data_IF_926365115936
#
_entry.id   IF_926365115936
#
_cell.length_a   1.000
_cell.length_b   1.000
_cell.length_c   1.000
_cell.angle_alpha   90.00
_cell.angle_beta   90.00
_cell.angle_gamma   90.00
#
_symmetry.space_group_name_H-M   'P 1'
#
loop_
_entity.id
_entity.type
_entity.pdbx_description
1 polymer ?
#
# COMPACT_ATOMS: atom_id res chain seq x y z
N UNK A 1 53.82 -3.48 10.58
CA UNK A 1 53.20 -4.22 10.61
C UNK A 1 51.57 -3.90 10.71
N UNK A 2 51.20 -4.22 9.49
CA UNK A 2 49.63 -4.19 9.36
C UNK A 2 48.58 -4.83 10.11
N UNK A 3 47.65 -4.56 10.66
CA UNK A 3 46.58 -5.18 11.16
C UNK A 3 45.29 -4.94 10.48
N UNK A 4 45.04 -5.89 9.92
CA UNK A 4 43.81 -5.66 8.81
C UNK A 4 42.25 -5.68 9.82
N UNK A 5 41.44 -4.84 10.17
CA UNK A 5 40.04 -5.18 10.90
C UNK A 5 38.83 -5.71 9.25
N UNK A 6 39.04 -6.93 9.99
CA UNK A 6 37.93 -7.34 9.10
C UNK A 6 36.42 -6.87 10.18
N UNK A 7 35.89 -5.56 9.18
CA UNK A 7 34.39 -5.69 9.86
C UNK A 7 33.61 -6.45 9.26
N UNK A 8 32.79 -7.29 10.70
CA UNK A 8 32.11 -8.13 10.18
C UNK A 8 30.45 -7.19 9.85
N UNK A 9 30.02 -7.71 8.89
CA UNK A 9 28.64 -7.10 8.76
C UNK A 9 27.96 -8.00 9.27
N UNK A 10 27.51 -7.30 10.47
CA UNK A 10 25.92 -7.97 11.15
C UNK A 10 25.07 -7.53 10.67
N UNK A 11 24.37 -8.75 9.51
CA UNK A 11 23.10 -8.62 9.35
C UNK A 11 22.15 -8.80 10.42
N UNK A 12 21.66 -7.40 10.58
CA UNK A 12 20.68 -7.92 11.58
C UNK A 12 18.97 -8.03 10.84
N UNK A 13 19.29 -9.82 11.30
CA UNK A 13 18.13 -10.27 10.76
C UNK A 13 16.92 -9.24 11.56
N UNK A 14 16.02 -8.70 11.65
CA UNK A 14 15.06 -8.14 12.11
C UNK A 14 14.23 -8.99 11.87
N UNK A 15 13.88 -9.87 13.22
CA UNK A 15 12.75 -10.84 13.01
C UNK A 15 11.53 -10.06 12.79
N UNK A 16 10.21 -9.91 12.40
CA UNK A 16 9.23 -9.60 12.65
C UNK A 16 8.62 -10.42 13.17
N UNK A 17 8.38 -9.88 14.44
CA UNK A 17 7.11 -9.88 14.87
C UNK A 17 5.59 -8.89 14.82
N UNK A 18 4.86 -9.95 14.31
CA UNK A 18 3.51 -9.36 14.20
C UNK A 18 3.03 -8.84 15.73
N UNK A 19 3.44 -7.67 15.93
CA UNK A 19 3.18 -7.41 17.49
C UNK A 19 2.19 -7.56 17.88
N UNK A 20 1.32 -8.17 18.78
CA UNK A 20 0.32 -8.00 19.53
C UNK A 20 0.12 -6.95 20.28
N UNK A 21 -0.37 -5.91 20.75
CA UNK A 21 -0.20 -4.96 21.37
C UNK A 21 -0.23 -5.80 22.69
N UNK A 22 0.53 -5.35 23.88
CA UNK A 22 0.61 -6.08 24.84
C UNK A 22 -0.08 -5.93 26.34
N UNK A 23 -0.90 -6.37 26.24
CA UNK A 23 -1.99 -5.69 27.30
C UNK A 23 -1.49 -5.97 28.56
N UNK A 24 -1.98 -4.85 29.65
CA UNK A 24 -1.39 -4.74 30.82
C UNK A 24 -2.10 -5.92 31.44
N UNK A 25 -0.48 -6.37 32.32
CA UNK A 25 -0.72 -7.64 32.80
C UNK A 25 -1.69 -7.70 34.16
N UNK A 26 -2.68 -6.91 34.29
CA UNK A 26 -3.06 -6.36 35.46
C UNK A 26 -4.75 -7.36 34.42
N UNK A 27 -4.84 -6.95 33.37
CA UNK A 27 -6.27 -7.43 32.64
C UNK A 27 -6.18 -9.04 32.66
N UNK A 28 -7.00 -9.45 33.95
CA UNK A 28 -7.09 -11.15 34.03
C UNK A 28 -7.98 -11.87 32.98
N UNK A 29 -8.92 -11.24 32.74
CA UNK A 29 -10.25 -11.46 32.09
C UNK A 29 -10.31 -11.24 30.56
N UNK A 30 -9.42 -11.81 29.85
CA UNK A 30 -8.96 -11.26 28.42
C UNK A 30 -9.91 -12.16 27.35
N UNK A 31 -11.48 -10.92 26.97
CA UNK A 31 -12.39 -11.56 26.44
C UNK A 31 -11.44 -11.43 24.90
N UNK A 32 -12.55 -12.33 24.05
CA UNK A 32 -12.10 -12.30 22.56
C UNK A 32 -12.00 -11.10 21.82
N UNK A 33 -13.26 -10.30 22.10
CA UNK A 33 -13.00 -9.05 21.20
C UNK A 33 -11.85 -8.19 21.55
N UNK A 34 -11.42 -8.00 23.54
CA UNK A 34 -10.63 -7.17 23.94
C UNK A 34 -9.13 -7.82 23.03
N UNK A 35 -9.42 -9.19 23.40
CA UNK A 35 -7.98 -9.39 22.24
C UNK A 35 -7.66 -9.19 20.78
N UNK A 36 -8.90 -9.44 20.08
CA UNK A 36 -9.07 -9.12 18.82
C UNK A 36 -8.90 -7.47 18.78
N UNK A 37 -9.72 -6.32 19.62
CA UNK A 37 -9.07 -5.04 19.59
C UNK A 37 -7.69 -5.28 19.60
N UNK A 38 -7.13 -5.45 20.46
CA UNK A 38 -5.36 -5.53 21.06
C UNK A 38 -4.58 -6.10 19.97
N UNK A 39 -4.72 -6.75 18.69
CA UNK A 39 -4.43 -7.04 17.65
C UNK A 39 -4.02 -6.06 17.01
N UNK A 40 -2.55 -5.42 16.91
CA UNK A 40 -2.46 -4.60 15.72
C UNK A 40 -1.21 -5.52 14.55
N UNK A 41 -1.21 -4.35 13.51
CA UNK A 41 -0.41 -5.09 12.36
C UNK A 41 -0.90 -6.31 11.73
N UNK A 42 0.16 -7.35 11.10
CA UNK A 42 -0.44 -8.68 10.44
C UNK A 42 -1.84 -8.75 11.76
N UNK A 43 -2.83 -9.52 10.66
CA UNK A 43 -3.89 -10.28 11.35
C UNK A 43 -3.65 -11.26 11.03
N UNK A 44 -3.71 -12.17 12.22
CA UNK A 44 -3.94 -14.01 11.62
C UNK A 44 -4.74 -14.23 12.52
N UNK A 45 -5.04 -15.42 12.08
CA UNK A 45 -6.04 -16.29 12.35
C UNK A 45 -5.94 -17.91 12.30
N UNK A 46 -6.10 -18.87 13.46
CA UNK A 46 -5.89 -19.98 13.38
C UNK A 46 -7.16 -20.44 13.61
N UNK A 47 -7.71 -21.57 12.70
CA UNK A 47 -8.68 -22.23 13.10
C UNK A 47 -8.94 -23.98 13.74
N UNK A 48 -9.14 -23.71 14.78
CA UNK A 48 -8.81 -24.99 15.65
C UNK A 48 -9.08 -26.36 15.20
N UNK A 49 -10.41 -26.11 14.41
CA UNK A 49 -11.25 -27.56 13.46
C UNK A 49 -10.91 -28.07 12.37
N UNK A 50 -10.13 -27.00 12.35
CA UNK A 50 -9.06 -27.29 10.99
C UNK A 50 -7.43 -28.15 10.71
N UNK A 51 -7.09 -28.28 12.18
CA UNK A 51 -5.47 -27.94 12.44
C UNK A 51 -5.09 -29.71 12.01
N UNK A 52 -6.06 -30.81 11.73
CA UNK A 52 -5.77 -31.87 11.22
C UNK A 52 -5.49 -31.96 9.04
N UNK A 53 -5.91 -30.99 8.65
CA UNK A 53 -5.70 -30.53 7.61
C UNK A 53 -4.12 -30.26 7.16
N UNK A 54 -3.41 -31.21 5.88
CA UNK A 54 -2.22 -30.39 5.51
C UNK A 54 -2.12 -29.17 5.13
N UNK A 55 -0.58 -29.02 5.30
CA UNK A 55 -0.68 -27.53 4.87
C UNK A 55 -0.39 -26.94 3.56
N UNK A 56 -1.20 -26.91 2.70
CA UNK A 56 -1.12 -26.28 1.12
C UNK A 56 -1.27 -24.53 1.16
N UNK A 57 -0.02 -24.00 0.87
CA UNK A 57 -0.33 -22.41 1.16
C UNK A 57 -0.64 -21.32 0.04
N UNK A 58 -1.41 -20.79 0.01
CA UNK A 58 -1.40 -19.38 -1.69
C UNK A 58 -1.20 -18.37 -0.96
N UNK A 59 -0.84 -17.14 -1.93
CA UNK A 59 -0.80 -15.77 -1.28
C UNK A 59 -1.78 -15.23 -2.44
N UNK A 60 -3.32 -14.33 -1.46
CA UNK A 60 -3.71 -13.63 -2.22
C UNK A 60 -3.57 -12.18 -2.19
N UNK A 61 -3.43 -11.67 -3.61
CA UNK A 61 -3.04 -10.41 -3.79
C UNK A 61 -4.66 -9.37 -4.06
N UNK A 62 -5.16 -8.65 -2.93
CA UNK A 62 -6.04 -7.76 -3.52
C UNK A 62 -5.81 -6.58 -3.32
N UNK A 63 -6.55 -6.11 -4.60
CA UNK A 63 -6.24 -4.43 -5.55
C UNK A 63 -7.41 -3.83 -5.59
N UNK A 64 -7.65 -2.94 -5.94
CA UNK A 64 -8.80 -1.82 -6.20
C UNK A 64 -8.94 -2.07 -8.02
N UNK A 65 -7.70 -2.46 -8.66
CA UNK A 65 -7.66 -2.91 -10.38
C UNK A 65 -7.68 -1.79 -11.13
N UNK A 66 -7.73 -1.58 -12.06
CA UNK A 66 -7.69 -0.59 -13.25
C UNK A 66 -8.13 -1.23 -14.81
N UNK A 67 -8.82 -0.17 -15.45
CA UNK A 67 -9.27 -0.22 -16.89
C UNK A 67 -8.20 -0.18 -17.60
N UNK A 68 -6.79 0.47 -17.65
CA UNK A 68 -5.38 0.61 -18.14
C UNK A 68 -4.82 -0.78 -18.13
N UNK A 69 -5.02 -1.18 -19.29
CA UNK A 69 -4.42 -2.07 -19.50
C UNK A 69 -3.00 -2.43 -19.31
N UNK A 70 -2.37 -1.23 -20.05
CA UNK A 70 -0.57 -1.23 -20.18
C UNK A 70 -0.48 -0.79 -18.40
N UNK A 71 -1.11 -0.05 -17.78
CA UNK A 71 -0.77 0.41 -16.32
C UNK A 71 -0.74 -0.38 -15.66
N UNK A 72 -1.64 -1.78 -15.74
CA UNK A 72 -2.21 -2.86 -15.07
C UNK A 72 -0.77 -3.61 -15.06
N UNK A 73 -0.19 -4.00 -16.41
CA UNK A 73 1.04 -4.77 -16.87
C UNK A 73 2.07 -4.38 -15.98
N UNK A 74 2.42 -2.54 -15.95
CA UNK A 74 3.23 -2.07 -15.26
C UNK A 74 3.33 -2.00 -13.43
N UNK A 75 2.21 -2.55 -13.05
CA UNK A 75 2.00 -1.63 -11.82
C UNK A 75 1.88 -3.30 -10.76
N UNK A 76 0.62 -3.15 -11.07
CA UNK A 76 -0.11 -4.48 -10.17
C UNK A 76 0.51 -6.07 -10.95
N UNK A 77 0.26 -6.10 -11.92
CA UNK A 77 1.69 -7.67 -12.45
C UNK A 77 1.98 -7.40 -11.72
N UNK A 78 2.95 -6.38 -12.24
CA UNK A 78 4.63 -6.14 -12.01
C UNK A 78 4.61 -6.67 -10.37
N UNK A 79 3.69 -6.50 -9.68
CA UNK A 79 3.90 -6.51 -8.31
C UNK A 79 3.89 -8.04 -8.00
N UNK A 80 2.54 -8.48 -8.68
CA UNK A 80 2.34 -9.81 -8.46
C UNK A 80 3.46 -10.39 -8.85
N UNK A 81 4.14 -10.16 -10.27
CA UNK A 81 5.34 -11.07 -10.56
C UNK A 81 6.87 -10.92 -9.56
N UNK A 82 6.67 -10.28 -8.95
CA UNK A 82 7.32 -9.81 -7.85
C UNK A 82 7.79 -10.57 -7.12
N UNK A 83 6.15 -10.56 -6.27
CA UNK A 83 6.16 -11.68 -5.05
C UNK A 83 6.08 -12.97 -5.50
N UNK A 84 5.32 -13.49 -6.69
CA UNK A 84 5.58 -14.97 -7.37
C UNK A 84 7.30 -15.14 -7.53
N UNK A 85 8.20 -14.37 -7.75
CA UNK A 85 9.56 -14.43 -7.92
C UNK A 85 9.97 -14.49 -6.78
N UNK A 86 9.44 -13.91 -5.74
CA UNK A 86 9.98 -13.71 -3.93
C UNK A 86 9.97 -15.24 -3.73
N UNK A 87 8.84 -15.73 -3.85
CA UNK A 87 8.02 -16.78 -3.58
C UNK A 87 7.78 -18.38 -4.48
N UNK A 88 8.64 -18.77 -4.92
CA UNK A 88 8.29 -19.51 -5.83
C UNK A 88 7.54 -20.79 -5.49
N UNK A 89 7.87 -20.99 -4.58
CA UNK A 89 6.74 -22.49 -4.45
C UNK A 89 5.46 -22.31 -3.73
N UNK A 90 5.13 -21.22 -3.54
CA UNK A 90 3.68 -19.94 -2.92
C UNK A 90 3.11 -20.05 -4.65
N UNK A 91 1.87 -20.38 -4.84
CA UNK A 91 0.77 -19.88 -5.69
C UNK A 91 0.25 -18.73 -5.65
N UNK A 92 0.66 -17.03 -6.31
CA UNK A 92 -0.44 -15.99 -6.13
C UNK A 92 -1.14 -15.86 -6.43
N UNK A 93 -2.35 -15.45 -6.48
CA UNK A 93 -3.46 -15.32 -6.80
C UNK A 93 -4.07 -14.14 -6.50
N UNK A 94 -4.92 -13.40 -7.56
CA UNK A 94 -5.24 -11.85 -7.63
C UNK A 94 -7.23 -12.29 -7.37
N UNK A 95 -7.35 -10.80 -6.68
CA UNK A 95 -8.40 -10.55 -6.69
C UNK A 95 -8.58 -8.99 -6.27
N UNK A 96 -9.94 -8.57 -7.46
CA UNK A 96 -10.26 -7.30 -7.60
C UNK A 96 -11.76 -6.47 -6.46
N UNK A 97 -11.17 -5.54 -5.75
CA UNK A 97 -12.23 -5.45 -4.45
C UNK A 97 -13.35 -4.24 -5.62
N UNK A 98 -13.13 -3.51 -6.56
CA UNK A 98 -14.08 -2.82 -7.37
C UNK A 98 -14.20 -3.48 -8.48
N UNK A 99 -15.93 -4.00 -8.12
CA UNK A 99 -16.62 -4.37 -8.67
C UNK A 99 -16.79 -3.73 -10.45
N UNK A 100 -17.22 -2.52 -10.05
CA UNK A 100 -17.06 -1.26 -11.48
C UNK A 100 -15.82 -2.16 -12.57
N UNK A 101 -14.72 -1.90 -11.66
CA UNK A 101 -13.25 -2.24 -12.57
C UNK A 101 -13.92 -3.19 -12.92
N UNK A 102 -14.00 -4.61 -12.56
CA UNK A 102 -14.22 -5.77 -13.25
C UNK A 102 -15.01 -5.83 -14.27
N UNK A 103 -16.33 -5.01 -14.16
CA UNK A 103 -17.44 -5.57 -14.91
C UNK A 103 -16.53 -4.32 -16.50
N UNK A 104 -16.17 -3.85 -16.09
CA UNK A 104 -15.65 -2.50 -17.18
C UNK A 104 -13.97 -3.19 -18.10
N UNK A 105 -13.13 -3.85 -17.47
CA UNK A 105 -11.72 -4.94 -17.91
C UNK A 105 -12.96 -6.06 -18.45
N UNK A 106 -13.47 -6.72 -18.16
CA UNK A 106 -14.69 -7.59 -18.74
C UNK A 106 -15.54 -7.49 -20.20
N UNK A 107 -16.42 -5.93 -20.00
CA UNK A 107 -16.53 -5.63 -21.75
C UNK A 107 -14.99 -4.82 -22.48
N UNK A 108 -14.25 -4.49 -21.94
CA UNK A 108 -13.26 -3.42 -22.58
C UNK A 108 -12.46 -5.28 -22.96
N UNK A 109 -12.21 -6.01 -22.44
CA UNK A 109 -11.06 -7.20 -22.76
C UNK A 109 -11.20 -8.57 -22.58
N UNK A 110 -12.38 -8.35 -22.74
CA UNK A 110 -13.02 -9.89 -21.73
C UNK A 110 -12.40 -10.43 -21.17
N UNK A 111 -11.48 -10.16 -20.06
CA UNK A 111 -10.92 -10.63 -18.94
C UNK A 111 -12.03 -10.74 -17.60
N UNK A 112 -12.35 -11.91 -17.33
CA UNK A 112 -13.13 -12.29 -16.21
C UNK A 112 -12.25 -12.09 -14.87
N UNK A 113 -11.69 -10.79 -14.47
CA UNK A 113 -11.07 -10.77 -12.85
C UNK A 113 -12.05 -10.91 -11.56
N UNK A 114 -11.64 -11.98 -10.98
CA UNK A 114 -12.20 -12.50 -9.58
C UNK A 114 -12.74 -11.24 -8.65
N UNK A 115 -13.54 -11.70 -7.89
CA UNK A 115 -13.80 -10.69 -6.73
C UNK A 115 -12.95 -11.36 -5.31
N UNK A 116 -12.89 -10.85 -4.13
CA UNK A 116 -12.49 -11.57 -3.40
C UNK A 116 -12.79 -12.87 -2.59
N UNK A 117 -14.64 -12.79 -2.50
CA UNK A 117 -15.18 -13.49 -2.75
C UNK A 117 -14.89 -14.99 -3.76
N UNK A 118 -14.74 -14.37 -4.79
CA UNK A 118 -14.72 -15.67 -5.86
C UNK A 118 -13.29 -16.68 -5.50
N UNK A 119 -11.96 -15.77 -5.35
CA UNK A 119 -10.89 -15.79 -5.39
C UNK A 119 -10.68 -16.77 -3.80
N UNK A 120 -11.42 -16.44 -2.91
CA UNK A 120 -11.27 -17.21 -1.44
C UNK A 120 -12.07 -18.55 -1.92
N UNK A 121 -13.44 -18.78 -2.81
CA UNK A 121 -13.99 -19.97 -3.16
C UNK A 121 -12.89 -20.85 -4.14
N UNK A 122 -12.64 -20.25 -5.17
CA UNK A 122 -11.38 -21.04 -5.55
C UNK A 122 -10.37 -21.69 -4.88
N UNK A 123 -9.73 -20.73 -4.05
CA UNK A 123 -8.88 -21.24 -2.95
C UNK A 123 -9.05 -22.19 -2.60
N UNK A 124 -10.25 -22.58 -1.74
CA UNK A 124 -11.03 -23.74 -1.02
C UNK A 124 -11.08 -24.60 -2.12
N UNK A 125 -11.61 -24.64 -3.01
CA UNK A 125 -11.97 -25.96 -4.36
C UNK A 125 -10.81 -26.19 -4.71
N UNK A 126 -10.01 -25.48 -4.96
CA UNK A 126 -8.17 -25.79 -5.17
C UNK A 126 -7.81 -26.87 -3.54
N UNK A 127 -8.15 -26.54 -2.68
CA UNK A 127 -7.79 -27.26 -1.82
C UNK A 127 -6.75 -26.80 -0.56
N UNK A 128 -6.50 -25.82 -0.96
CA UNK A 128 -5.41 -24.46 -0.28
C UNK A 128 -6.21 -24.47 1.15
N UNK A 129 -4.92 -24.75 2.22
CA UNK A 129 -5.61 -24.54 3.41
C UNK A 129 -5.05 -23.70 4.35
N UNK A 130 -4.42 -23.05 3.90
CA UNK A 130 -3.50 -21.24 4.48
C UNK A 130 -3.48 -20.41 3.32
N UNK A 131 -3.84 -19.42 3.36
CA UNK A 131 -3.66 -18.30 2.18
C UNK A 131 -2.99 -16.92 2.74
N UNK A 132 -1.99 -16.61 2.57
CA UNK A 132 -1.50 -15.17 3.05
C UNK A 132 -2.06 -14.21 2.10
N UNK A 133 -2.84 -12.81 3.17
CA UNK A 133 -3.13 -12.06 2.02
C UNK A 133 -2.91 -10.45 1.82
N UNK A 134 -2.31 -10.37 0.70
CA UNK A 134 -1.54 -9.24 0.77
C UNK A 134 -2.47 -8.06 -0.43
N UNK A 135 -2.75 -6.74 0.56
CA UNK A 135 -3.51 -5.74 0.09
C UNK A 135 -2.51 -4.98 -0.35
N UNK A 136 -3.21 -4.16 -1.91
CA UNK A 136 -1.85 -3.27 -2.62
C UNK A 136 -2.36 -1.66 -1.93
N UNK A 137 -3.57 -2.01 -1.12
CA UNK A 137 -3.75 -1.09 -0.76
C UNK A 137 -2.22 0.02 -0.38
N UNK A 138 -2.31 1.94 -0.31
CA UNK A 138 -1.30 2.42 -0.02
C UNK A 138 -1.02 2.64 1.74
N UNK A 139 -2.62 3.36 2.30
CA UNK A 139 -3.07 3.40 3.89
C UNK A 139 -4.36 2.71 4.00
N UNK A 140 -4.46 2.58 5.47
CA UNK A 140 -5.62 2.12 5.89
C UNK A 140 -6.46 2.66 5.94
N UNK A 141 -7.74 2.62 4.56
CA UNK A 141 -8.22 3.29 4.20
C UNK A 141 -9.90 2.46 4.13
N UNK A 142 -10.51 2.91 3.41
CA UNK A 142 -12.17 2.26 3.31
C UNK A 142 -11.86 0.72 2.37
N UNK A 143 -10.58 0.78 1.51
CA UNK A 143 -10.68 -0.31 0.78
C UNK A 143 -9.80 -1.07 1.34
N UNK A 144 -8.54 -1.10 2.40
CA UNK A 144 -8.44 -2.05 3.37
C UNK A 144 -8.73 -2.20 4.24
N UNK A 145 -10.13 -1.81 5.02
CA UNK A 145 -11.22 -2.17 5.80
C UNK A 145 -12.56 -2.82 5.14
N UNK A 146 -12.52 -3.24 4.15
CA UNK A 146 -12.75 -4.62 2.68
C UNK A 146 -12.08 -5.44 3.04
N UNK A 147 -10.83 -5.19 2.71
CA UNK A 147 -9.74 -6.40 2.34
C UNK A 147 -10.06 -7.31 3.91
N UNK A 148 -10.16 -6.80 4.96
CA UNK A 148 -10.01 -6.90 6.72
C UNK A 148 -11.48 -7.89 6.34
N UNK A 149 -12.31 -6.80 6.80
CA UNK A 149 -13.57 -8.03 6.80
C UNK A 149 -14.17 -8.93 5.63
N UNK A 150 -13.43 -8.79 3.96
CA UNK A 150 -13.25 -10.01 3.61
C UNK A 150 -13.09 -11.29 3.88
N UNK A 151 -11.84 -11.05 4.46
CA UNK A 151 -10.40 -12.01 4.87
C UNK A 151 -11.27 -12.59 5.94
N UNK A 152 -11.71 -11.86 7.12
CA UNK A 152 -12.42 -11.99 8.67
C UNK A 152 -13.47 -13.39 8.18
N UNK A 153 -14.43 -12.62 7.33
CA UNK A 153 -15.58 -13.24 7.19
C UNK A 153 -15.03 -14.95 6.64
N UNK A 154 -13.90 -15.15 6.17
CA UNK A 154 -13.43 -16.67 5.56
C UNK A 154 -13.02 -18.02 6.96
N UNK A 155 -12.68 -17.13 7.96
CA UNK A 155 -11.99 -17.84 9.00
C UNK A 155 -12.37 -19.24 9.45
N UNK A 156 -13.71 -19.37 9.07
CA UNK A 156 -14.22 -20.95 9.47
C UNK A 156 -13.82 -22.11 8.21
N UNK A 157 -13.28 -21.39 6.88
CA UNK A 157 -13.24 -22.09 5.79
C UNK A 157 -11.92 -22.56 5.70
N UNK A 158 -10.70 -22.19 6.63
CA UNK A 158 -9.21 -21.96 6.41
C UNK A 158 -8.68 -22.74 7.31
N UNK A 159 -7.61 -23.35 7.32
CA UNK A 159 -7.13 -23.74 8.46
C UNK A 159 -6.22 -22.51 9.33
N UNK A 160 -5.68 -21.75 8.49
CA UNK A 160 -4.86 -20.48 9.10
C UNK A 160 -4.97 -19.23 7.30
N UNK A 161 -5.46 -18.08 8.15
CA UNK A 161 -5.56 -16.73 7.48
C UNK A 161 -4.67 -15.82 7.99
N UNK A 162 -3.89 -15.07 6.95
CA UNK A 162 -3.47 -13.79 7.57
C UNK A 162 -3.77 -12.80 6.87
N UNK A 163 -3.58 -11.36 7.27
CA UNK A 163 -3.80 -10.64 6.33
C UNK A 163 -2.59 -9.39 6.88
N UNK A 164 -2.07 -9.16 5.74
CA UNK A 164 -0.71 -7.94 5.47
C UNK A 164 -0.94 -6.54 6.20
N UNK A 165 -0.56 -5.74 6.71
CA UNK A 165 -1.06 -4.75 6.74
C UNK A 165 -0.59 -3.96 5.39
N UNK A 166 -1.19 -2.71 5.11
CA UNK A 166 -1.09 -1.79 3.64
C UNK A 166 0.25 -1.09 3.50
N UNK A 167 0.27 -0.59 2.61
CA UNK A 167 1.61 0.04 2.62
C UNK A 167 2.27 0.98 3.92
N UNK A 168 1.75 1.33 4.12
CA UNK A 168 1.89 2.40 5.42
C UNK A 168 0.58 2.03 6.56
N UNK A 169 1.32 1.45 7.38
CA UNK A 169 0.41 1.54 8.50
C UNK A 169 0.86 1.89 9.82
N UNK A 170 2.33 1.25 10.45
CA UNK A 170 2.84 2.09 11.29
C UNK A 170 3.94 3.20 11.35
N UNK A 171 3.87 3.54 12.04
CA UNK A 171 4.22 5.26 12.01
C UNK A 171 5.33 5.68 13.01
N UNK A 172 6.14 4.21 13.62
CA UNK A 172 7.75 4.67 14.04
C UNK A 172 7.09 5.21 16.10
N UNK A 173 5.76 4.07 16.45
CA UNK A 173 5.67 4.52 17.78
C UNK A 173 5.95 3.53 18.48
N UNK A 174 6.01 3.47 19.54
CA UNK A 174 6.24 2.08 20.55
C UNK A 174 7.49 0.87 19.95
N UNK A 175 8.36 1.24 19.17
CA UNK A 175 9.20 0.16 18.64
C UNK A 175 8.50 -0.31 17.32
N UNK A 176 7.16 0.05 16.50
CA UNK A 176 7.38 -0.20 15.47
C UNK A 176 7.86 0.61 14.58
N UNK A 177 7.87 0.18 13.22
CA UNK A 177 9.10 0.57 12.29
C UNK A 177 7.77 2.07 11.31
N UNK A 178 8.27 3.15 11.13
CA UNK A 178 7.87 4.47 10.29
C UNK A 178 7.87 3.74 9.09
N UNK A 179 6.73 3.00 8.60
CA UNK A 179 6.30 2.78 7.56
C UNK A 179 5.95 3.75 6.02
N UNK A 180 5.78 5.11 6.73
CA UNK A 180 5.83 6.56 5.85
C UNK A 180 7.36 6.76 5.34
N UNK A 181 7.81 6.84 6.71
CA UNK A 181 9.47 6.85 5.85
C UNK A 181 10.37 5.96 5.23
N UNK A 182 9.51 4.80 5.16
CA UNK A 182 10.27 3.63 4.08
C UNK A 182 9.25 4.05 2.72
N UNK A 183 8.04 4.20 2.93
CA UNK A 183 8.07 4.55 1.61
C UNK A 183 8.30 6.09 1.14
N UNK A 184 8.42 6.79 1.71
CA UNK A 184 8.97 8.22 1.16
C UNK A 184 10.33 7.94 0.89
N UNK A 185 11.48 6.76 1.35
CA UNK A 185 12.59 6.19 1.20
C UNK A 185 12.40 5.87 -0.28
N UNK A 186 11.75 4.87 -0.48
CA UNK A 186 11.03 4.05 -1.81
C UNK A 186 11.05 4.81 -3.00
N UNK A 187 10.13 6.02 -3.21
CA UNK A 187 9.91 6.86 -4.05
C UNK A 187 10.65 8.13 -3.91
N UNK A 188 11.31 8.32 -3.26
CA UNK A 188 12.42 9.55 -3.46
C UNK A 188 13.34 9.90 -4.65
N UNK A 189 13.89 8.38 -5.81
CA UNK A 189 14.57 8.21 -6.41
C UNK A 189 13.66 8.64 -7.99
N UNK A 190 12.29 8.76 -7.52
CA UNK A 190 11.36 9.19 -8.30
C UNK A 190 11.29 10.81 -8.75
N UNK A 191 11.45 11.12 -7.75
CA UNK A 191 11.49 12.95 -7.64
C UNK A 191 12.41 13.50 -8.99
N UNK A 192 11.88 14.31 -9.26
CA UNK A 192 13.00 15.51 -10.25
C UNK A 192 13.77 16.10 -9.76
N UNK A 193 14.88 16.29 -9.62
CA UNK A 193 16.14 16.91 -9.60
C UNK A 193 15.55 18.24 -9.29
N UNK A 194 15.49 19.12 -8.27
CA UNK A 194 14.26 20.44 -8.05
C UNK A 194 15.86 21.45 -7.59
N UNK A 195 15.50 22.41 -8.30
CA UNK A 195 16.01 24.15 -8.03
C UNK A 195 15.00 24.65 -6.58
N UNK A 196 15.63 25.46 -6.34
CA UNK A 196 15.07 26.49 -5.03
C UNK A 196 13.69 27.18 -5.78
N UNK A 197 13.53 27.01 -6.95
CA UNK A 197 12.05 27.29 -8.12
C UNK A 197 11.33 26.40 -7.68
N UNK A 198 11.33 25.20 -7.91
CA UNK A 198 10.46 24.18 -8.23
C UNK A 198 10.27 23.24 -6.91
N UNK A 199 9.31 22.67 -7.36
CA UNK A 199 8.32 21.86 -6.38
C UNK A 199 7.92 20.86 -6.60
N UNK A 200 7.29 19.27 -6.08
CA UNK A 200 6.96 18.14 -6.33
C UNK A 200 5.77 18.47 -5.45
N UNK A 201 4.47 17.89 -6.37
CA UNK A 201 3.34 18.00 -5.75
C UNK A 201 2.99 16.13 -5.76
N UNK A 202 2.80 15.66 -4.46
CA UNK A 202 2.75 14.37 -4.83
C UNK A 202 1.10 13.88 -4.12
N UNK A 203 0.37 13.44 -5.41
CA UNK A 203 -1.24 13.16 -5.42
C UNK A 203 -1.44 11.76 -4.67
N UNK A 204 -2.29 11.67 -4.09
CA UNK A 204 -3.04 10.64 -3.13
C UNK A 204 -4.59 11.01 -3.85
N UNK A 205 -5.29 9.68 -3.11
CA UNK A 205 -6.38 9.54 -3.69
C UNK A 205 -7.07 10.82 -2.84
N UNK A 206 -7.09 10.12 -1.68
CA UNK A 206 -7.83 10.57 -0.46
C UNK A 206 -9.32 9.72 -0.03
N UNK A 207 -10.02 9.72 0.75
CA UNK A 207 -10.78 9.01 1.28
C UNK A 207 -11.61 9.79 2.43
N UNK A 208 -12.85 9.35 2.80
CA UNK A 208 -13.78 10.47 3.73
C UNK A 208 -13.85 9.23 5.44
N UNK A 209 -13.11 7.98 5.12
CA UNK A 209 -12.06 6.92 6.02
C UNK A 209 -11.58 8.23 6.43
N UNK A 210 -11.26 7.59 8.18
CA UNK A 210 -10.56 8.52 8.91
C UNK A 210 -8.74 8.12 8.84
N UNK A 211 -8.46 7.19 8.15
CA UNK A 211 -7.37 6.94 7.02
C UNK A 211 -6.36 7.91 6.44
N UNK A 212 -7.43 8.56 6.11
CA UNK A 212 -6.96 10.12 5.59
C UNK A 212 -6.35 10.61 6.36
N UNK A 213 -6.02 10.87 7.08
CA UNK A 213 -4.89 11.09 8.37
C UNK A 213 -3.49 11.16 7.76
N UNK A 214 -3.41 9.97 7.02
CA UNK A 214 -1.83 9.66 6.58
C UNK A 214 -1.04 10.58 5.67
N UNK A 215 -2.16 11.41 4.69
CA UNK A 215 -1.56 12.50 4.20
C UNK A 215 -1.11 13.17 4.65
N UNK A 216 -1.43 13.56 5.97
CA UNK A 216 -0.42 14.59 6.63
C UNK A 216 0.16 14.46 7.80
N UNK A 217 0.29 13.01 7.98
CA UNK A 217 1.58 12.28 8.57
C UNK A 217 2.69 11.86 7.31
N UNK A 218 1.93 11.74 6.83
CA UNK A 218 2.86 11.80 4.97
C UNK A 218 3.55 13.76 4.76
N UNK A 219 3.08 14.08 4.76
CA UNK A 219 3.79 15.76 5.13
C UNK A 219 4.88 16.11 5.87
N UNK A 220 4.36 15.86 7.05
CA UNK A 220 5.32 15.81 8.42
C UNK A 220 6.59 14.92 8.29
N UNK A 221 6.44 13.63 7.64
CA UNK A 221 7.50 12.77 7.49
C UNK A 221 8.72 13.37 6.29
N UNK A 222 7.37 14.45 5.41
CA UNK A 222 8.39 15.15 4.09
C UNK A 222 9.27 15.85 5.03
N UNK A 223 9.08 17.05 5.82
CA UNK A 223 9.48 18.06 6.69
C UNK A 223 10.46 17.88 7.09
N UNK A 224 10.10 16.30 8.01
CA UNK A 224 11.14 15.48 8.84
C UNK A 224 12.67 15.06 8.32
N UNK A 225 12.36 14.74 6.76
CA UNK A 225 13.57 14.35 6.14
C UNK A 225 14.09 15.36 5.14
N UNK A 226 13.67 16.93 5.40
CA UNK A 226 14.37 17.92 4.89
C UNK A 226 13.71 18.07 3.16
N UNK A 227 12.83 16.82 2.76
CA UNK A 227 11.98 17.55 1.90
C UNK A 227 11.58 18.64 1.55
N UNK A 228 11.94 19.89 1.47
CA UNK A 228 11.14 21.26 1.50
C UNK A 228 10.32 21.65 0.42
N UNK A 229 10.73 21.02 -0.24
CA UNK A 229 10.24 21.19 -1.65
C UNK A 229 9.24 20.47 -2.58
N UNK A 230 8.84 19.23 -1.46
CA UNK A 230 7.74 18.09 -1.55
C UNK A 230 6.60 18.70 -0.50
N UNK A 231 5.38 18.26 -1.11
CA UNK A 231 4.23 18.29 -0.99
C UNK A 231 3.01 17.33 -1.58
N UNK A 232 2.21 17.10 -0.01
CA UNK A 232 1.12 15.91 -0.34
C UNK A 232 -0.13 16.34 -0.93
N UNK A 233 -0.58 16.41 -1.67
CA UNK A 233 -2.29 16.67 -1.79
C UNK A 233 -3.26 15.42 -2.05
N UNK A 234 -4.00 15.86 -1.85
CA UNK A 234 -5.48 14.54 -2.58
C UNK A 234 -6.47 15.04 -3.44
N UNK A 235 -6.80 14.61 -4.36
CA UNK A 235 -7.66 14.42 -4.71
C UNK A 235 -9.27 14.43 -4.18
N UNK A 236 -9.88 13.31 -3.70
CA UNK A 236 -11.15 13.55 -2.86
C UNK A 236 -10.84 13.64 -1.38
N UNK A 237 -9.91 14.22 -1.04
CA UNK A 237 -9.37 14.25 0.66
C UNK A 237 -8.75 15.52 1.02
N UNK A 238 -8.18 15.43 2.04
CA UNK A 238 -7.27 16.63 2.75
C UNK A 238 -5.99 16.22 2.87
N UNK A 239 -5.11 16.66 2.77
CA UNK A 239 -4.98 18.51 1.90
C UNK A 239 -5.56 18.23 0.66
N UNK A 240 -6.10 19.07 0.29
CA UNK A 240 -6.29 19.14 -1.49
C UNK A 240 -5.53 20.34 -1.81
N UNK A 241 -5.66 20.82 -3.08
CA UNK A 241 -4.76 21.49 -4.07
C UNK A 241 -5.19 23.11 -3.55
N UNK A 242 -6.34 23.29 -2.94
CA UNK A 242 -6.55 24.79 -2.74
C UNK A 242 -5.75 25.15 -1.30
N UNK A 243 -5.14 24.12 -0.43
CA UNK A 243 -4.79 24.05 1.07
C UNK A 243 -3.34 24.10 0.70
N UNK A 244 -2.45 23.72 -0.69
CA UNK A 244 -1.37 24.04 -0.97
C UNK A 244 -0.59 24.69 -1.77
N UNK A 245 -1.74 25.45 -2.63
CA UNK A 245 -1.08 26.58 -3.70
C UNK A 245 -0.92 27.59 -3.04
N UNK A 246 -1.68 28.15 -1.82
CA UNK A 246 -1.25 29.46 -0.63
C UNK A 246 0.34 29.01 -0.15
N UNK A 247 0.91 27.75 -0.02
CA UNK A 247 2.02 27.22 0.53
C UNK A 247 3.15 27.79 -0.44
N UNK A 248 2.70 27.11 -1.98
CA UNK A 248 3.58 27.11 -2.97
C UNK A 248 4.39 28.99 -3.15
N UNK A 249 2.99 29.44 -3.15
CA UNK A 249 3.35 31.03 -3.50
C UNK A 249 3.92 31.69 -2.71
N UNK A 250 3.54 31.46 -1.28
CA UNK A 250 4.71 31.92 0.19
C UNK A 250 6.04 31.54 -0.42
N UNK A 251 6.25 30.50 -0.54
CA UNK A 251 7.70 30.17 -0.45
C UNK A 251 8.33 30.19 -2.18
N UNK A 252 7.47 31.06 -2.85
CA UNK A 252 8.40 31.53 -4.29
C UNK A 252 9.09 30.60 -5.24
N UNK A 253 7.93 29.06 -5.24
CA UNK A 253 7.71 28.39 -6.38
C UNK A 253 7.43 28.62 -7.43
N UNK A 254 7.85 28.80 -8.48
CA UNK A 254 7.39 28.66 -9.76
C UNK A 254 6.96 27.58 -10.84
N UNK A 255 7.88 26.29 -10.72
CA UNK A 255 8.04 25.75 -11.50
C UNK A 255 7.39 24.18 -10.80
N UNK A 256 6.38 23.62 -10.83
CA UNK A 256 5.73 22.40 -10.02
C UNK A 256 5.46 21.49 -11.22
N UNK A 257 6.06 19.81 -10.21
CA UNK A 257 5.99 18.93 -10.96
C UNK A 257 4.96 17.86 -10.27
N UNK A 258 3.64 17.62 -10.80
CA UNK A 258 2.54 16.76 -10.65
C UNK A 258 3.19 15.13 -10.44
N UNK A 259 2.90 14.39 -9.77
CA UNK A 259 3.25 12.74 -9.31
C UNK A 259 2.24 12.27 -8.75
N UNK A 260 1.56 11.13 -9.10
CA UNK A 260 0.45 10.35 -8.57
C UNK A 260 1.31 9.30 -7.15
N UNK A 261 0.72 9.26 -5.96
CA UNK A 261 1.06 8.02 -4.83
C UNK A 261 0.21 6.84 -4.80
N UNK A 262 -0.17 6.45 -5.95
CA UNK A 262 -1.37 5.67 -5.78
C UNK A 262 -0.58 4.06 -6.59
N UNK A 263 -1.30 3.25 -6.27
CA UNK A 263 -0.90 2.13 -7.14
C UNK A 263 -0.55 1.86 -8.53
N UNK A 264 -1.78 2.47 -9.16
CA UNK A 264 -1.88 2.53 -10.24
C UNK A 264 -1.96 4.43 -10.93
N UNK A 265 -1.24 4.46 -11.89
CA UNK A 265 -1.41 6.23 -12.59
C UNK A 265 -3.09 5.87 -13.48
N UNK A 266 -3.78 5.54 -12.89
CA UNK A 266 -5.18 5.51 -13.73
C UNK A 266 -5.74 6.75 -13.90
N UNK A 267 -6.90 6.35 -13.93
CA UNK A 267 -8.02 8.10 -14.57
C UNK A 267 -7.94 9.32 -13.96
N UNK A 268 -7.36 9.16 -12.64
CA UNK A 268 -7.19 10.09 -11.78
C UNK A 268 -6.33 10.85 -12.00
N UNK A 269 -4.81 9.78 -12.48
CA UNK A 269 -3.44 10.70 -12.55
C UNK A 269 -3.91 11.28 -14.29
N UNK A 270 -4.64 10.60 -15.21
CA UNK A 270 -4.53 11.11 -16.41
C UNK A 270 -5.36 11.83 -16.74
N UNK A 271 -6.92 12.02 -15.96
CA UNK A 271 -7.63 13.35 -16.54
C UNK A 271 -7.45 14.36 -14.94
N UNK A 272 -8.05 13.86 -13.80
CA UNK A 272 -7.76 15.04 -12.76
C UNK A 272 -6.31 15.40 -12.84
N UNK A 273 -6.01 14.76 -12.55
CA UNK A 273 -3.77 15.47 -12.32
C UNK A 273 -3.78 16.21 -13.59
N UNK A 274 -3.57 15.00 -14.74
CA UNK A 274 -2.51 15.68 -16.02
C UNK A 274 -3.74 16.04 -17.09
N UNK A 275 -4.51 15.90 -17.40
CA UNK A 275 -5.66 16.46 -18.66
C UNK A 275 -5.78 18.28 -18.95
N UNK A 276 -6.11 18.63 -19.90
CA UNK A 276 -6.31 19.21 -20.67
C UNK A 276 -7.64 19.95 -20.46
N UNK A 277 -8.63 19.88 -19.21
CA UNK A 277 -9.67 20.06 -18.87
C UNK A 277 -9.55 21.30 -17.82
N UNK A 278 -10.94 22.23 -17.77
CA UNK A 278 -9.73 23.56 -17.06
C UNK A 278 -9.96 23.36 -15.36
N UNK A 279 -10.94 22.37 -14.90
CA UNK A 279 -10.58 21.66 -13.60
C UNK A 279 -10.04 20.65 -13.10
N UNK A 280 -8.73 20.38 -14.74
CA UNK A 280 -7.73 19.55 -13.84
C UNK A 280 -6.63 20.19 -12.84
N UNK A 281 -5.89 19.40 -11.80
CA UNK A 281 -4.96 20.11 -11.36
C UNK A 281 -4.06 20.89 -12.28
N UNK A 282 -3.52 20.11 -13.36
CA UNK A 282 -2.76 20.92 -14.06
C UNK A 282 -2.62 22.16 -14.82
N UNK A 283 -4.06 22.20 -15.39
CA UNK A 283 -4.98 23.68 -15.16
C UNK A 283 -4.91 24.79 -14.38
N UNK A 284 -5.70 24.10 -13.41
CA UNK A 284 -5.33 25.14 -12.27
C UNK A 284 -4.42 25.55 -11.67
N UNK A 285 -3.28 24.74 -11.68
CA UNK A 285 -2.15 25.60 -11.31
C UNK A 285 -1.68 26.13 -12.19
N UNK A 286 -1.44 25.56 -13.52
CA UNK A 286 -0.95 26.71 -14.61
C UNK A 286 -1.75 28.38 -14.56
N UNK A 287 -3.16 28.43 -14.20
CA UNK A 287 -4.20 29.22 -14.03
C UNK A 287 -3.55 30.28 -13.45
N UNK A 288 -2.76 29.47 -11.79
CA UNK A 288 -2.48 29.97 -10.73
C UNK A 288 -1.19 30.67 -11.33
N UNK A 289 -0.31 30.64 -12.37
CA UNK A 289 0.84 31.00 -12.59
C UNK A 289 1.92 30.24 -12.47
N UNK A 290 2.20 29.01 -12.11
CA UNK A 290 3.13 27.87 -12.49
C UNK A 290 3.33 27.37 -13.84
N UNK A 291 4.74 26.91 -13.48
CA UNK A 291 5.04 26.38 -14.80
C UNK A 291 4.62 24.67 -14.61
N UNK A 292 4.21 24.01 -15.13
CA UNK A 292 3.49 22.81 -14.61
C UNK A 292 3.78 21.29 -15.32
N UNK A 293 4.38 20.32 -14.73
CA UNK A 293 4.96 19.46 -15.90
C UNK A 293 4.16 18.27 -14.72
N UNK A 294 3.91 16.96 -15.82
CA UNK A 294 3.79 16.25 -14.92
C UNK A 294 4.18 14.51 -15.09
N UNK A 295 4.82 13.80 -14.17
CA UNK A 295 5.06 12.87 -13.83
C UNK A 295 4.15 11.69 -13.57
N UNK A 296 4.08 10.94 -14.82
CA UNK A 296 2.53 9.73 -14.58
C UNK A 296 3.15 8.29 -14.55
N UNK A 297 3.41 7.86 -13.61
CA UNK A 297 3.89 6.75 -13.29
C UNK A 297 3.10 6.23 -11.50
N UNK A 298 2.60 4.85 -11.81
CA UNK A 298 2.07 4.24 -10.77
C UNK A 298 2.98 3.89 -9.82
N UNK A 299 2.76 3.62 -8.23
CA UNK A 299 3.76 2.99 -7.29
C UNK A 299 4.11 1.74 -7.57
N UNK A 300 3.55 0.54 -8.63
CA UNK A 300 3.73 -0.48 -8.71
C UNK A 300 4.90 -0.56 -10.18
N UNK A 301 5.17 0.52 -10.74
CA UNK A 301 6.18 0.68 -11.54
C UNK A 301 7.63 0.55 -10.49
N UNK A 302 7.68 1.22 -9.27
CA UNK A 302 9.34 1.39 -8.87
C UNK A 302 9.26 -0.16 -7.83
N UNK A 303 10.48 -0.38 -8.02
CA UNK A 303 11.36 -1.89 -7.77
C UNK A 303 11.29 -1.47 -6.16
N UNK A 304 11.63 -0.58 -5.57
CA UNK A 304 11.69 -0.33 -4.30
C UNK A 304 9.96 -0.38 -3.51
N UNK A 305 9.06 -0.08 -4.45
CA UNK A 305 7.88 -0.52 -3.82
C UNK A 305 7.31 -1.41 -3.90
N UNK A 306 8.29 -2.24 -4.85
CA UNK A 306 7.51 -3.41 -4.56
C UNK A 306 8.28 -4.78 -3.73
N UNK A 307 9.10 -4.18 -3.23
CA UNK A 307 10.50 -4.69 -2.58
C UNK A 307 9.16 -4.50 -0.99
N UNK A 308 8.64 -3.45 -1.11
CA UNK A 308 7.82 -3.22 0.46
C UNK A 308 6.97 -4.26 0.22
N UNK A 309 6.03 -4.34 -0.97
CA UNK A 309 5.00 -5.00 -0.64
C UNK A 309 5.35 -7.03 -0.91
N UNK A 310 6.89 -7.24 -1.36
CA UNK A 310 6.96 -8.81 -0.96
C UNK A 310 7.09 -8.36 0.21
N UNK A 311 7.69 -7.96 1.06
CA UNK A 311 7.93 -7.91 3.06
C UNK A 311 6.42 -7.89 2.99
N UNK A 312 5.82 -7.12 3.03
CA UNK A 312 4.26 -7.65 3.12
C UNK A 312 3.68 -9.12 3.21
N UNK A 313 3.70 -9.70 1.67
CA UNK A 313 3.87 -11.21 1.56
C UNK A 313 4.88 -11.75 2.71
N UNK A 314 6.04 -11.45 2.93
CA UNK A 314 6.58 -12.12 4.16
C UNK A 314 6.16 -11.95 5.44
N UNK A 315 5.96 -11.19 5.74
CA UNK A 315 5.54 -10.96 7.15
C UNK A 315 4.12 -11.45 7.36
N UNK A 316 2.58 -11.83 6.14
CA UNK A 316 1.91 -12.38 6.51
C UNK A 316 1.85 -13.73 6.36
N UNK A 317 3.15 -14.67 5.61
CA UNK A 317 3.47 -16.02 5.69
C UNK A 317 4.07 -16.17 6.95
N UNK A 318 5.00 -15.19 7.37
CA UNK A 318 5.81 -15.94 8.91
C UNK A 318 4.95 -15.87 9.81
N UNK A 319 3.49 -14.91 9.84
CA UNK A 319 2.18 -15.32 10.45
C UNK A 319 1.99 -16.92 10.42
N UNK A 320 1.82 -17.84 9.61
CA UNK A 320 1.78 -19.24 9.83
C UNK A 320 2.73 -19.96 11.17
N UNK A 321 3.65 -19.18 11.10
CA UNK A 321 4.94 -20.23 11.73
C UNK A 321 5.16 -20.44 13.24
N UNK A 322 4.02 -19.16 13.49
CA UNK A 322 3.68 -18.55 15.31
C UNK A 322 2.65 -19.92 15.41
#
# INVERSE_FOLDING_TARGET
ILSASVAALCVFGVGFSASAYELNAEVKDVTPALREASTIGVWHHSNPDLQNLKNKDAILVMTFGTTFADTRAKTIDAVEAAIQKAHPDIPVFEAYTSHIIIDRVKAKEGIQKMTPEEAFSKLKAEGYTRVAVVSLDVIPGMEYSYDSIITKMQMSKFKELSLATPLMYFQGTEGEPDQVVDFLNAVKSQFPVMGKEDATLIMAHGTPHPGNAYYSVIQDRIEKLGMNNVFVYSVEGRPNLNDVIPKLKAKGFKNVTLMPIMMVAGDHANNDMAGDDPDSHKSILTKAGFKVNTYIHGLGENENVRALYIQRADEALAAFKK
#
